data_IF_706300939234
#
_entry.id   IF_706300939234
#
_cell.length_a   1.000
_cell.length_b   1.000
_cell.length_c   1.000
_cell.angle_alpha   90.00
_cell.angle_beta   90.00
_cell.angle_gamma   90.00
#
_symmetry.space_group_name_H-M   'P 1'
#
loop_
_entity.id
_entity.type
_entity.pdbx_description
1 polymer ?
#
# COMPACT_ATOMS: atom_id res chain seq x y z
N UNK A 1 -7.07 4.73 7.68
CA UNK A 1 -6.89 4.03 6.75
C UNK A 1 -6.82 3.56 5.22
N UNK A 2 -7.15 4.63 5.07
CA UNK A 2 -7.35 4.77 3.36
C UNK A 2 -6.22 4.93 2.26
N UNK A 3 -5.26 5.13 2.21
CA UNK A 3 -4.30 5.54 1.34
C UNK A 3 -3.51 4.31 1.42
N UNK A 4 -3.05 3.15 2.08
CA UNK A 4 -2.22 2.42 1.29
C UNK A 4 -3.27 1.80 0.12
N UNK A 5 -4.90 1.33 0.13
CA UNK A 5 -5.46 0.58 -0.34
C UNK A 5 -5.81 1.06 -1.65
N UNK A 6 -5.87 2.45 -1.36
CA UNK A 6 -6.19 3.30 -2.59
C UNK A 6 -5.58 2.82 -4.33
N UNK A 7 -4.56 2.66 -4.61
CA UNK A 7 -3.68 2.38 -5.90
C UNK A 7 -4.08 1.37 -5.99
N UNK A 8 -3.78 -0.05 -5.12
CA UNK A 8 -4.29 -1.33 -5.69
C UNK A 8 -5.75 -1.74 -6.04
N UNK A 9 -6.06 -0.77 -5.16
CA UNK A 9 -8.06 -0.93 -5.85
C UNK A 9 -8.58 -0.10 -6.91
N UNK A 10 -7.99 0.99 -7.38
CA UNK A 10 -8.04 1.42 -8.74
C UNK A 10 -7.43 0.69 -9.56
N UNK A 11 -6.24 -0.28 -9.70
CA UNK A 11 -5.86 -1.03 -10.53
C UNK A 11 -6.83 -2.23 -10.52
N UNK A 12 -7.21 -2.59 -9.69
CA UNK A 12 -7.85 -3.93 -9.48
C UNK A 12 -9.52 -3.18 -10.33
N UNK A 13 -9.79 -2.19 -10.18
CA UNK A 13 -11.41 -1.70 -10.75
C UNK A 13 -10.96 -1.56 -12.30
N UNK A 14 -10.04 -0.97 -12.47
CA UNK A 14 -9.72 -1.27 -14.08
C UNK A 14 -9.48 -2.31 -14.66
N UNK A 15 -9.14 -2.95 -13.87
CA UNK A 15 -8.84 -4.54 -14.23
C UNK A 15 -10.06 -5.68 -14.30
N UNK A 16 -10.82 -5.11 -13.38
CA UNK A 16 -12.35 -5.90 -13.56
C UNK A 16 -13.38 -5.59 -14.30
N UNK A 17 -13.33 -4.04 -14.64
CA UNK A 17 -14.05 -3.48 -16.01
C UNK A 17 -13.54 -3.94 -17.51
N UNK A 18 -12.03 -3.91 -17.21
CA UNK A 18 -11.99 -4.59 -18.76
C UNK A 18 -12.02 -6.01 -18.67
N UNK A 19 -11.91 -6.81 -17.85
CA UNK A 19 -11.82 -8.02 -17.49
C UNK A 19 -13.67 -9.05 -17.58
N UNK A 20 -14.49 -7.99 -17.18
CA UNK A 20 -15.52 -8.06 -17.69
C UNK A 20 -16.21 -7.79 -18.94
N UNK A 21 -15.98 -6.64 -19.61
CA UNK A 21 -16.32 -6.13 -21.13
C UNK A 21 -15.74 -7.35 -22.04
N UNK A 22 -14.41 -8.14 -21.99
CA UNK A 22 -14.24 -9.25 -22.35
C UNK A 22 -14.66 -10.50 -21.85
N UNK A 23 -15.53 -10.51 -21.74
CA UNK A 23 -16.30 -12.21 -21.02
C UNK A 23 -15.71 -12.80 -19.89
N UNK A 24 -14.76 -11.93 -19.11
CA UNK A 24 -14.45 -12.81 -17.93
C UNK A 24 -14.79 -12.42 -16.65
N UNK A 25 -14.41 -13.65 -15.86
CA UNK A 25 -15.33 -13.20 -14.23
C UNK A 25 -13.96 -13.09 -14.04
N UNK A 26 -13.74 -11.92 -13.10
CA UNK A 26 -12.78 -11.68 -12.59
C UNK A 26 -12.68 -11.99 -11.22
N UNK A 27 -11.45 -12.42 -10.68
CA UNK A 27 -11.32 -13.58 -9.48
C UNK A 27 -11.47 -12.42 -8.21
N UNK A 28 -11.61 -12.03 -6.77
CA UNK A 28 -11.88 -11.83 -5.77
C UNK A 28 -10.40 -11.20 -5.30
N UNK A 29 -10.69 -9.87 -4.91
CA UNK A 29 -9.64 -8.67 -4.71
C UNK A 29 -8.87 -9.46 -3.10
N UNK A 30 -7.63 -9.71 -2.94
CA UNK A 30 -6.83 -9.85 -2.58
C UNK A 30 -6.08 -8.88 -2.01
N UNK A 31 -6.02 -8.12 -0.31
CA UNK A 31 -5.11 -7.28 -0.28
C UNK A 31 -4.47 -7.61 1.19
N UNK A 32 -3.50 -7.06 1.64
CA UNK A 32 -2.81 -7.28 2.67
C UNK A 32 -2.04 -6.40 3.40
N UNK A 33 -2.23 -5.86 4.60
CA UNK A 33 -1.54 -4.44 5.35
C UNK A 33 -0.42 -5.40 5.61
N UNK A 34 1.02 -4.17 5.52
CA UNK A 34 2.27 -4.71 6.16
C UNK A 34 2.35 -4.13 7.01
N UNK A 35 2.37 -2.65 7.23
CA UNK A 35 2.50 -1.33 8.14
C UNK A 35 1.71 -0.88 7.94
N UNK A 36 1.10 -0.04 8.86
CA UNK A 36 0.26 0.69 9.33
C UNK A 36 1.23 1.79 10.25
N UNK A 37 1.21 3.52 9.34
CA UNK A 37 1.75 4.50 9.89
C UNK A 37 0.52 5.32 10.77
N UNK A 38 1.32 5.32 11.95
CA UNK A 38 0.44 5.90 13.01
C UNK A 38 1.17 7.83 13.12
N UNK A 39 0.84 8.12 13.06
CA UNK A 39 1.03 9.71 13.56
C UNK A 39 1.40 10.58 11.84
N UNK A 40 1.40 11.74 12.44
CA UNK A 40 2.43 12.96 10.99
C UNK A 40 3.60 13.51 11.85
N UNK A 41 4.88 13.77 11.15
CA UNK A 41 5.84 14.07 11.29
C UNK A 41 7.23 13.69 10.47
N UNK A 42 7.78 14.76 10.27
CA UNK A 42 9.02 14.79 9.74
C UNK A 42 9.98 14.87 9.99
N UNK A 43 10.74 14.27 11.37
CA UNK A 43 11.46 14.04 12.37
C UNK A 43 11.31 12.99 12.77
N UNK A 44 9.76 12.45 13.36
CA UNK A 44 9.19 11.56 14.48
C UNK A 44 8.47 10.70 13.67
N UNK A 45 7.62 9.35 14.24
CA UNK A 45 6.95 8.68 13.32
C UNK A 45 6.72 7.31 14.11
N UNK A 46 5.36 6.56 13.98
CA UNK A 46 5.24 5.66 14.36
C UNK A 46 4.84 4.73 13.49
N UNK A 47 5.58 3.22 12.80
CA UNK A 47 5.57 2.97 12.08
C UNK A 47 4.66 1.45 12.27
N UNK A 48 3.97 0.70 12.62
CA UNK A 48 3.33 -0.26 13.57
C UNK A 48 3.76 -1.51 12.37
N UNK A 49 4.54 -2.55 12.63
CA UNK A 49 3.99 -3.86 11.73
C UNK A 49 2.60 -4.60 11.92
N UNK A 50 1.89 -5.24 10.95
CA UNK A 50 0.95 -6.10 11.26
C UNK A 50 0.82 -7.16 10.59
N UNK A 51 -0.15 -8.41 10.93
CA UNK A 51 -0.63 -9.58 10.55
C UNK A 51 -1.49 -9.38 9.57
N UNK A 52 -1.62 -10.51 8.40
CA UNK A 52 -2.01 -10.58 7.32
C UNK A 52 -4.00 -9.75 7.61
N UNK A 53 -4.05 -10.47 8.49
CA UNK A 53 -5.40 -9.79 9.09
C UNK A 53 -5.50 -8.76 9.66
N UNK A 54 -4.80 -7.37 9.76
CA UNK A 54 -4.21 -6.21 10.11
C UNK A 54 -4.23 -6.13 12.03
N UNK A 55 -3.93 -6.99 12.35
CA UNK A 55 -4.18 -7.01 14.00
C UNK A 55 -2.16 -6.38 13.95
N UNK A 56 -2.14 -5.31 15.13
CA UNK A 56 -0.95 -5.57 15.33
C UNK A 56 0.44 -6.77 15.55
N UNK A 57 1.17 -6.32 15.57
CA UNK A 57 2.41 -6.84 15.75
C UNK A 57 3.31 -6.68 16.57
N UNK A 58 4.56 -7.34 17.87
CA UNK A 58 4.67 -6.46 19.17
C UNK A 58 6.08 -5.90 18.20
N UNK A 59 6.28 -5.90 16.92
CA UNK A 59 7.09 -4.94 16.65
C UNK A 59 6.48 -3.43 16.31
N UNK A 60 7.64 -3.17 16.14
CA UNK A 60 7.43 -1.10 15.14
C UNK A 60 8.70 -0.77 14.99
N UNK A 61 8.91 0.32 14.28
CA UNK A 61 9.80 1.33 14.45
C UNK A 61 9.16 3.01 14.37
N UNK A 62 9.90 3.57 15.34
CA UNK A 62 10.02 4.61 15.77
C UNK A 62 10.56 5.72 15.54
N UNK A 63 10.53 7.12 16.01
CA UNK A 63 11.71 8.04 15.71
C UNK A 63 11.85 8.48 14.40
N UNK A 64 13.18 8.97 14.29
CA UNK A 64 13.76 9.37 12.66
C UNK A 64 13.80 8.14 11.86
N UNK A 65 13.55 7.06 12.25
CA UNK A 65 14.19 5.94 11.08
C UNK A 65 11.92 5.68 11.25
N UNK A 66 11.59 5.71 11.70
CA UNK A 66 9.90 5.51 11.11
C UNK A 66 9.19 7.03 10.13
N UNK A 67 10.16 8.12 10.32
CA UNK A 67 10.07 9.31 9.55
C UNK A 67 10.25 9.00 8.07
N UNK A 68 11.72 8.24 7.90
CA UNK A 68 12.39 7.87 6.84
C UNK A 68 11.86 6.88 6.16
N UNK A 69 11.49 5.81 7.01
CA UNK A 69 10.73 4.42 6.22
C UNK A 69 9.21 5.15 5.64
N UNK A 70 8.66 6.27 6.09
CA UNK A 70 7.28 7.20 5.41
C UNK A 70 7.79 7.30 4.24
N UNK A 71 8.86 8.62 4.23
CA UNK A 71 9.45 8.98 3.24
C UNK A 71 9.97 8.17 1.79
N UNK A 72 10.45 7.33 2.25
CA UNK A 72 10.98 5.93 1.08
C UNK A 72 9.65 5.71 0.77
N UNK A 73 8.53 5.23 1.16
CA UNK A 73 6.97 4.19 0.56
C UNK A 73 6.47 5.58 -0.15
N UNK A 74 6.32 7.03 0.07
CA UNK A 74 5.77 7.85 -0.51
C UNK A 74 6.85 8.01 -2.21
N UNK A 75 8.17 8.33 -1.82
CA UNK A 75 8.80 8.37 -2.84
C UNK A 75 9.07 6.92 -4.17
N UNK A 76 8.75 6.33 -3.06
CA UNK A 76 8.61 4.88 -3.89
C UNK A 76 7.02 4.96 -4.71
N UNK A 77 6.12 4.93 -4.15
CA UNK A 77 4.89 5.31 -5.00
C UNK A 77 5.24 5.83 -5.72
N UNK A 78 5.61 7.03 -5.57
CA UNK A 78 5.37 8.39 -7.08
C UNK A 78 6.57 7.87 -8.08
N UNK A 79 7.84 6.76 -7.84
CA UNK A 79 8.50 6.51 -9.02
C UNK A 79 7.75 5.41 -9.61
N UNK A 80 6.78 4.76 -8.52
CA UNK A 80 6.20 3.36 -9.86
C UNK A 80 4.91 4.11 -10.33
N UNK A 81 4.62 5.28 -10.56
CA UNK A 81 3.06 5.39 -10.77
C UNK A 81 3.83 6.65 -11.83
N UNK A 82 5.34 6.65 -11.53
CA UNK A 82 5.81 7.73 -12.86
C UNK A 82 6.28 6.23 -14.53
N UNK A 83 6.17 4.98 -13.44
CA UNK A 83 6.77 3.61 -14.35
C UNK A 83 5.85 3.21 -14.80
N UNK A 84 5.44 3.30 -15.85
CA UNK A 84 3.60 2.71 -16.30
C UNK A 84 4.09 1.07 -16.41
N UNK A 85 5.08 0.27 -15.54
CA UNK A 85 5.20 -0.96 -15.56
C UNK A 85 5.24 -1.93 -14.36
N UNK A 86 5.45 -1.12 -13.48
CA UNK A 86 5.53 -1.44 -12.20
C UNK A 86 4.75 -1.44 -11.33
N UNK A 87 3.76 -0.92 -11.80
CA UNK A 87 2.12 -1.67 -10.81
C UNK A 87 1.97 -2.55 -11.51
N UNK A 88 2.18 -3.39 -12.34
CA UNK A 88 1.75 -4.58 -13.12
C UNK A 88 2.37 -5.78 -12.42
N UNK A 89 3.27 -6.00 -11.39
CA UNK A 89 3.72 -6.94 -10.80
C UNK A 89 3.62 -7.18 -8.96
N UNK A 90 2.85 -5.76 -8.48
CA UNK A 90 1.93 -5.67 -7.25
C UNK A 90 0.53 -6.08 -7.17
#
# INVERSE_FOLDING_TARGET
>A
MARATAIPSAARAVRTIAGRRAGRTPPPMRFRYFTRCLGPGRRDGLIRFVHAGGSPRPTALTGRAAARYKETVVRGTVLGMRRSGVLTLL
#
